data_IF_812614561484
#
_entry.id   IF_812614561484
#
_cell.length_a   1.000
_cell.length_b   1.000
_cell.length_c   1.000
_cell.angle_alpha   90.00
_cell.angle_beta   90.00
_cell.angle_gamma   90.00
#
_symmetry.space_group_name_H-M   'P 1'
#
loop_
_entity.id
_entity.type
_entity.pdbx_description
1 polymer ?
#
# COMPACT_ATOMS: atom_id res chain seq x y z
N UNK A 1 1.72 -0.61 -24.04
CA UNK A 1 0.66 -1.33 -23.26
C UNK A 1 0.45 -0.01 -22.46
N UNK A 2 -0.98 0.41 -21.68
CA UNK A 2 -1.05 1.29 -20.89
C UNK A 2 -2.30 0.96 -20.04
N UNK A 3 -2.45 1.34 -19.01
CA UNK A 3 -3.21 1.26 -17.63
C UNK A 3 -3.49 2.02 -16.61
N UNK A 4 -4.38 3.09 -16.41
CA UNK A 4 -3.96 3.72 -15.08
C UNK A 4 -5.73 3.68 -14.18
N UNK A 5 -5.60 2.97 -13.22
CA UNK A 5 -7.18 2.66 -12.48
C UNK A 5 -7.52 3.77 -11.98
N UNK A 6 -8.76 4.37 -11.80
CA UNK A 6 -9.37 5.64 -11.46
C UNK A 6 -9.39 5.20 -9.75
N UNK A 7 -8.27 5.04 -9.04
CA UNK A 7 -8.39 4.57 -7.64
C UNK A 7 -8.30 5.61 -6.60
N UNK A 8 -9.71 5.81 -5.66
CA UNK A 8 -9.62 7.07 -4.92
C UNK A 8 -8.01 7.56 -3.85
N UNK A 9 -7.81 8.84 -4.37
CA UNK A 9 -6.57 8.96 -3.15
C UNK A 9 -6.79 9.35 -1.56
N UNK A 10 -6.53 8.20 -0.75
CA UNK A 10 -6.41 8.98 0.72
C UNK A 10 -4.99 9.10 1.12
N UNK A 11 -4.63 9.95 2.12
CA UNK A 11 -3.43 10.07 2.70
C UNK A 11 -3.43 9.75 4.29
N UNK A 12 -2.22 9.59 4.46
CA UNK A 12 -2.39 9.42 5.84
C UNK A 12 -2.01 10.89 6.65
N UNK A 13 -1.73 11.62 5.84
CA UNK A 13 -1.51 13.16 6.68
C UNK A 13 -2.79 14.24 6.04
N UNK A 14 -3.04 15.17 7.23
CA UNK A 14 -3.91 15.98 7.52
C UNK A 14 -5.57 15.38 7.21
N UNK A 15 -5.55 14.31 7.89
CA UNK A 15 -7.07 13.45 8.11
C UNK A 15 -8.32 14.34 7.86
N UNK A 16 -9.11 14.63 7.30
CA UNK A 16 -9.65 15.10 6.41
C UNK A 16 -10.33 16.75 6.56
N UNK A 17 -8.57 17.14 6.75
CA UNK A 17 -8.53 18.77 6.24
C UNK A 17 -8.71 19.03 8.17
N UNK A 18 -8.19 18.50 8.73
CA UNK A 18 -7.70 18.79 10.43
C UNK A 18 -6.89 19.27 10.69
N UNK A 19 -5.66 18.72 9.94
CA UNK A 19 -4.18 19.28 10.24
C UNK A 19 -3.55 18.00 11.28
N UNK A 20 -4.46 16.64 11.08
CA UNK A 20 -4.50 15.48 12.02
C UNK A 20 -3.23 14.35 11.08
N UNK A 21 -2.18 14.59 11.89
CA UNK A 21 -1.41 13.22 10.78
C UNK A 21 -1.45 11.79 11.39
N UNK A 22 -1.43 11.05 10.74
CA UNK A 22 -1.43 9.54 11.54
C UNK A 22 0.28 9.14 10.33
N UNK A 23 1.24 9.29 10.88
CA UNK A 23 2.81 8.82 10.04
C UNK A 23 3.02 7.55 10.12
N UNK A 24 2.15 6.77 10.90
CA UNK A 24 1.95 5.37 10.75
C UNK A 24 1.22 4.58 9.87
N UNK A 25 -0.10 5.98 9.36
CA UNK A 25 -1.04 5.26 8.70
C UNK A 25 -0.71 4.54 7.28
N UNK A 26 0.32 4.42 6.91
CA UNK A 26 0.39 4.39 5.03
C UNK A 26 0.09 2.71 4.59
N UNK A 27 -0.08 1.89 5.76
CA UNK A 27 -1.05 0.59 5.23
C UNK A 27 -2.26 0.92 5.31
N UNK A 28 -2.64 1.55 6.31
CA UNK A 28 -4.64 1.86 6.10
C UNK A 28 -4.72 2.81 5.37
N UNK A 29 -3.83 3.82 4.71
CA UNK A 29 -4.57 4.58 3.43
C UNK A 29 -4.79 3.76 2.39
N UNK A 30 -3.55 2.72 2.14
CA UNK A 30 -3.64 2.16 0.97
C UNK A 30 -4.25 0.81 1.06
N UNK A 31 -4.68 0.50 2.10
CA UNK A 31 -5.63 -0.61 2.43
C UNK A 31 -7.18 0.70 1.70
N UNK A 32 -7.23 1.40 2.74
CA UNK A 32 -8.58 2.25 1.68
C UNK A 32 -8.85 2.44 0.76
N UNK A 33 -7.78 2.62 0.02
CA UNK A 33 -7.83 3.24 -1.60
C UNK A 33 -8.03 1.96 -2.35
N UNK A 34 -7.01 0.61 -1.94
CA UNK A 34 -7.68 -0.26 -2.68
C UNK A 34 -9.31 -1.10 -2.33
N UNK A 35 -9.85 -0.98 -1.59
CA UNK A 35 -11.79 -1.23 -1.05
C UNK A 35 -12.06 0.22 -1.86
N UNK A 36 -11.92 1.31 -1.34
CA UNK A 36 -12.55 2.17 -2.29
C UNK A 36 -12.55 2.27 -4.12
N UNK A 37 -11.81 1.10 -4.64
CA UNK A 37 -11.85 0.91 -6.03
C UNK A 37 -12.65 0.39 -5.97
N UNK A 38 -13.29 -0.54 -5.36
CA UNK A 38 -14.07 -1.77 -5.72
C UNK A 38 -15.57 -1.21 -5.24
N UNK A 39 -15.42 -0.49 -3.94
CA UNK A 39 -16.98 -0.35 -3.02
C UNK A 39 -16.89 0.81 -2.48
N UNK A 40 -17.94 1.87 -2.72
CA UNK A 40 -18.15 3.14 -2.42
C UNK A 40 -18.90 2.84 -1.11
N UNK A 41 -18.09 3.66 0.66
CA UNK A 41 -19.16 3.22 1.69
C UNK A 41 -17.69 3.40 2.98
N UNK A 42 -18.36 3.67 3.79
CA UNK A 42 -17.61 3.91 5.32
C UNK A 42 -16.94 2.99 5.64
N UNK A 43 -15.34 2.60 5.19
CA UNK A 43 -15.04 1.20 5.95
C UNK A 43 -14.78 1.17 7.38
N UNK A 44 -14.92 0.10 7.86
CA UNK A 44 -14.95 0.09 9.32
C UNK A 44 -13.58 -0.20 10.03
N UNK A 45 -12.57 -0.42 8.92
CA UNK A 45 -11.09 -0.29 9.31
C UNK A 45 -10.72 -1.32 10.23
N UNK A 46 -9.31 -1.49 10.62
CA UNK A 46 -8.97 -2.40 11.69
C UNK A 46 -8.78 -1.67 13.13
N UNK A 47 -9.88 -1.58 13.72
CA UNK A 47 -9.65 -1.42 15.26
C UNK A 47 -8.67 -2.09 16.34
N UNK A 48 -8.22 -3.19 15.61
CA UNK A 48 -7.24 -4.12 16.44
C UNK A 48 -5.76 -3.24 16.36
N UNK A 49 -5.96 -2.36 14.83
CA UNK A 49 -4.46 -1.89 14.45
C UNK A 49 -4.95 -0.58 14.39
N UNK A 50 -5.49 -0.52 15.71
CA UNK A 50 -5.99 1.13 15.77
C UNK A 50 -5.84 1.98 16.77
N UNK A 51 -4.87 1.58 17.78
CA UNK A 51 -5.13 1.67 19.26
C UNK A 51 -3.64 2.34 19.76
N UNK A 52 -2.39 2.96 18.75
CA UNK A 52 -1.73 4.10 19.37
C UNK A 52 -1.60 4.92 19.83
N UNK A 53 -1.08 5.54 21.14
CA UNK A 53 -1.36 6.71 21.19
C UNK A 53 -0.84 7.73 20.23
N UNK A 54 -1.53 9.14 20.07
CA UNK A 54 -0.68 9.94 18.79
C UNK A 54 -0.41 11.05 19.75
N UNK A 55 -0.01 12.34 19.18
CA UNK A 55 -0.26 13.49 19.85
C UNK A 55 -1.37 13.71 20.03
N UNK A 56 -1.91 14.54 21.27
CA UNK A 56 -3.21 15.37 21.73
C UNK A 56 -4.20 14.20 21.93
N UNK A 57 -3.60 12.96 22.18
CA UNK A 57 -4.54 11.91 22.86
C UNK A 57 -5.24 11.07 22.04
N UNK A 58 -4.83 11.28 20.44
CA UNK A 58 -6.01 10.44 19.63
C UNK A 58 -5.14 8.98 19.23
N UNK A 59 -6.01 8.19 19.26
CA UNK A 59 -5.80 6.54 18.61
C UNK A 59 -5.16 7.10 16.94
N UNK A 60 -4.10 6.21 16.97
CA UNK A 60 -3.89 6.12 15.18
C UNK A 60 -3.48 4.67 15.04
N UNK A 61 -2.43 4.58 13.76
CA UNK A 61 -2.25 3.15 13.82
C UNK A 61 -1.15 3.09 14.18
N UNK A 62 -0.97 1.32 14.50
CA UNK A 62 0.58 0.97 14.95
C UNK A 62 1.10 0.92 13.73
N UNK A 63 2.45 1.09 13.66
CA UNK A 63 3.73 1.32 12.67
C UNK A 63 3.83 -0.48 12.29
N UNK A 64 3.36 -0.05 10.52
CA UNK A 64 4.11 -1.35 9.51
C UNK A 64 5.52 -1.03 9.62
N UNK A 65 6.57 -0.02 10.18
CA UNK A 65 7.88 -0.26 10.55
C UNK A 65 8.55 0.76 10.21
N UNK A 66 9.62 1.45 10.83
CA UNK A 66 10.83 1.54 10.26
C UNK A 66 11.72 1.27 9.39
N UNK A 67 11.57 -0.19 9.32
CA UNK A 67 12.23 -1.14 8.71
C UNK A 67 11.41 -2.14 7.96
N UNK A 68 11.78 -3.46 7.43
CA UNK A 68 10.98 -4.19 6.55
C UNK A 68 10.04 -4.44 7.49
N UNK A 69 8.56 -4.64 6.64
CA UNK A 69 7.73 -5.25 7.30
C UNK A 69 7.23 -6.18 7.75
N UNK A 70 8.21 -7.09 7.41
CA UNK A 70 8.06 -8.45 7.72
C UNK A 70 8.80 -8.73 9.14
N UNK A 71 9.41 -7.79 9.89
CA UNK A 71 9.85 -7.76 11.15
C UNK A 71 9.04 -7.44 12.31
N UNK A 72 7.69 -6.94 11.78
CA UNK A 72 6.65 -6.75 12.61
C UNK A 72 5.71 -7.86 12.97
N UNK A 73 4.79 -7.99 14.07
CA UNK A 73 3.92 -9.12 14.22
C UNK A 73 3.03 -9.40 13.03
N UNK A 74 3.69 -10.50 12.86
CA UNK A 74 3.16 -11.57 11.98
C UNK A 74 1.52 -11.60 11.52
N UNK A 75 0.61 -11.64 12.84
CA UNK A 75 -0.75 -11.08 12.99
C UNK A 75 -1.34 -10.10 12.54
N UNK A 76 -0.64 -9.04 12.52
CA UNK A 76 -1.37 -8.08 12.13
C UNK A 76 -1.45 -8.02 10.54
N UNK A 77 -0.72 -8.72 9.82
CA UNK A 77 -0.74 -8.59 8.17
C UNK A 77 -1.08 -9.75 7.84
N UNK A 78 -1.68 -10.79 8.15
CA UNK A 78 -2.78 -11.99 8.68
C UNK A 78 -3.68 -10.78 8.52
N UNK A 79 -3.99 -10.47 9.83
CA UNK A 79 -5.18 -9.96 10.02
C UNK A 79 -5.62 -8.60 8.57
N UNK A 80 -4.82 -8.18 8.58
CA UNK A 80 -5.32 -6.92 7.56
C UNK A 80 -6.01 -7.99 6.20
N UNK A 81 -4.88 -8.96 5.72
CA UNK A 81 -4.93 -9.44 4.50
C UNK A 81 -6.50 -10.22 4.52
N UNK A 82 -7.02 -10.98 5.31
CA UNK A 82 -7.99 -11.60 5.80
C UNK A 82 -9.41 -10.66 6.02
N UNK A 83 -8.91 -9.28 6.64
CA UNK A 83 -10.30 -8.90 6.88
C UNK A 83 -10.80 -7.94 5.41
N UNK A 84 -9.31 -7.81 5.05
CA UNK A 84 -9.69 -6.89 3.45
C UNK A 84 -9.62 -7.74 2.29
N UNK A 85 -9.71 -8.59 2.47
CA UNK A 85 -9.86 -9.94 1.29
C UNK A 85 -8.93 -9.89 0.74
N UNK A 86 -7.64 -9.86 0.81
CA UNK A 86 -6.91 -9.64 -0.04
C UNK A 86 -5.68 -11.25 0.04
N UNK A 87 -4.97 -11.32 -0.83
CA UNK A 87 -3.89 -12.76 -1.38
C UNK A 87 -3.23 -11.75 -1.57
N UNK A 88 -1.51 -12.50 -1.08
CA UNK A 88 -0.42 -12.29 -2.18
C UNK A 88 -0.55 -12.35 -3.15
N UNK A 89 0.43 -11.55 -4.15
CA UNK A 89 0.79 -11.73 -5.46
C UNK A 89 1.67 -12.86 -5.52
N UNK A 90 1.90 -13.40 -6.82
CA UNK A 90 2.53 -14.97 -6.91
C UNK A 90 4.08 -13.93 -6.92
N UNK A 91 4.62 -15.03 -6.48
CA UNK A 91 6.26 -14.42 -6.39
C UNK A 91 6.53 -13.34 -5.95
N UNK A 92 5.32 -12.70 -4.83
CA UNK A 92 6.13 -11.51 -3.93
C UNK A 92 6.97 -11.68 -3.25
N UNK A 93 7.04 -13.00 -2.67
CA UNK A 93 8.31 -13.08 -1.49
C UNK A 93 9.63 -13.34 -1.88
N UNK A 94 9.70 -13.32 -3.55
CA UNK A 94 10.94 -13.85 -4.30
C UNK A 94 11.77 -12.92 -4.73
N UNK A 95 12.68 -13.06 -5.67
CA UNK A 95 13.73 -11.99 -6.55
C UNK A 95 13.11 -12.09 -7.82
N UNK A 96 11.33 -12.31 -7.91
CA UNK A 96 11.00 -11.94 -9.02
C UNK A 96 11.29 -10.83 -9.71
N UNK A 97 11.19 -10.77 -11.28
CA UNK A 97 11.03 -9.92 -11.89
C UNK A 97 10.07 -9.73 -12.53
N UNK A 98 9.06 -8.51 -12.00
CA UNK A 98 7.58 -8.53 -12.76
C UNK A 98 8.08 -7.91 -13.94
N UNK A 99 7.61 -7.73 -15.14
CA UNK A 99 7.02 -7.10 -16.25
C UNK A 99 6.08 -5.94 -16.14
N UNK A 100 5.99 -5.15 -16.81
CA UNK A 100 4.88 -4.39 -17.14
C UNK A 100 3.90 -4.93 -17.04
N UNK A 101 3.78 -5.55 -18.44
CA UNK A 101 2.74 -6.36 -18.63
C UNK A 101 2.18 -7.75 -18.00
N UNK A 102 2.83 -8.10 -16.72
CA UNK A 102 2.72 -8.95 -15.60
C UNK A 102 1.43 -8.14 -14.67
N UNK A 103 1.97 -6.82 -14.27
CA UNK A 103 1.48 -5.69 -13.52
C UNK A 103 -0.05 -5.56 -14.27
N UNK A 104 0.05 -5.50 -15.07
CA UNK A 104 -0.97 -4.30 -16.53
C UNK A 104 -1.93 -5.82 -15.99
N UNK A 105 -1.65 -7.02 -16.55
CA UNK A 105 -2.27 -8.03 -16.39
C UNK A 105 -3.14 -8.03 -14.48
N UNK A 106 -2.52 -8.16 -13.66
CA UNK A 106 -2.94 -8.11 -12.41
C UNK A 106 -3.69 -7.20 -12.37
N UNK A 107 -3.60 -6.00 -12.52
CA UNK A 107 -4.61 -4.61 -12.17
C UNK A 107 -5.64 -4.49 -13.69
N UNK A 108 -5.53 -5.24 -14.24
CA UNK A 108 -6.55 -5.32 -15.44
C UNK A 108 -7.90 -6.37 -14.51
N UNK A 109 -7.32 -7.91 -14.05
CA UNK A 109 -8.24 -8.48 -13.24
C UNK A 109 -8.64 -8.45 -12.05
N UNK A 110 -7.57 -7.23 -11.30
CA UNK A 110 -7.80 -8.20 -9.73
C UNK A 110 -7.72 -6.49 -9.53
N UNK A 111 -7.69 -5.61 -9.99
CA UNK A 111 -7.48 -4.23 -9.16
C UNK A 111 -6.37 -3.29 -9.07
N UNK A 112 -6.31 -2.32 -8.44
CA UNK A 112 -5.20 -1.70 -6.91
C UNK A 112 -4.34 -2.84 -6.62
N UNK A 113 -2.76 -3.14 -6.61
CA UNK A 113 -2.23 -3.55 -6.02
C UNK A 113 -1.48 -2.80 -4.68
N UNK A 114 -1.94 -3.44 -3.88
CA UNK A 114 -0.93 -2.83 -2.55
C UNK A 114 0.04 -3.18 -2.37
N UNK A 115 1.38 -2.12 -2.13
CA UNK A 115 2.59 -2.25 -2.56
C UNK A 115 3.48 -2.06 -0.94
N UNK A 116 4.38 -2.92 -0.14
CA UNK A 116 5.08 -2.47 0.80
C UNK A 116 6.48 -2.28 0.01
N UNK A 117 7.33 -1.33 0.34
CA UNK A 117 8.68 -0.92 -0.10
C UNK A 117 9.50 -0.25 0.55
N UNK A 118 10.45 -0.55 0.29
CA UNK A 118 11.48 0.84 1.73
C UNK A 118 11.97 1.96 0.92
N UNK A 119 10.77 2.89 1.02
CA UNK A 119 10.91 4.27 0.86
C UNK A 119 12.00 5.18 1.46
N UNK A 120 12.62 6.43 0.42
CA UNK A 120 13.81 7.09 1.12
C UNK A 120 13.74 8.08 0.70
N UNK A 121 12.88 9.25 1.94
CA UNK A 121 12.79 10.70 1.60
C UNK A 121 13.51 11.43 2.78
N UNK A 122 13.96 12.82 2.75
CA UNK A 122 14.22 13.71 3.67
C UNK A 122 16.27 12.75 4.10
N UNK A 123 16.37 12.34 3.15
CA UNK A 123 17.56 11.51 3.96
C UNK A 123 17.57 10.47 4.76
N UNK A 124 16.45 10.11 5.28
CA UNK A 124 16.19 8.77 5.37
C UNK A 124 15.52 7.57 5.01
N UNK A 125 15.69 6.27 5.26
CA UNK A 125 14.95 5.19 4.55
C UNK A 125 14.17 4.60 5.52
N UNK A 126 12.70 4.07 5.44
CA UNK A 126 12.03 3.36 6.45
C UNK A 126 11.24 2.67 5.40
N UNK A 127 10.20 1.85 5.87
CA UNK A 127 9.24 0.95 5.07
C UNK A 127 8.08 1.89 5.03
N UNK A 128 7.37 1.85 3.95
CA UNK A 128 6.44 2.25 3.15
C UNK A 128 5.33 1.50 2.68
N UNK A 129 3.92 1.63 2.58
CA UNK A 129 2.77 1.42 1.70
C UNK A 129 2.41 2.00 1.09
N UNK A 130 2.34 2.04 -0.12
CA UNK A 130 1.42 2.46 -1.31
C UNK A 130 0.97 1.39 -2.22
N UNK A 131 0.11 2.30 -3.10
CA UNK A 131 -0.79 1.35 -4.05
C UNK A 131 -0.60 1.49 -5.51
N UNK A 132 -0.52 0.46 -6.37
CA UNK A 132 0.12 0.72 -7.85
C UNK A 132 -1.30 0.31 -8.27
N UNK A 133 -1.12 1.71 -9.30
CA UNK A 133 -2.67 2.52 -10.25
C UNK A 133 -2.34 1.81 -11.41
N UNK A 134 -1.54 1.53 -12.06
CA UNK A 134 -1.11 2.34 -13.36
C UNK A 134 -0.19 1.34 -13.47
N UNK A 135 0.22 1.38 -15.35
CA UNK A 135 1.67 1.12 -16.12
C UNK A 135 1.54 2.00 -17.01
N UNK A 136 2.59 2.47 -17.28
CA UNK A 136 2.82 2.97 -19.12
C UNK A 136 3.95 2.80 -19.46
N UNK A 137 4.60 2.12 -20.23
CA UNK A 137 5.86 1.45 -21.31
C UNK A 137 6.80 0.75 -20.07
N UNK A 138 8.13 1.74 -19.62
CA UNK A 138 8.85 0.85 -18.20
C UNK A 138 8.50 1.66 -16.92
N UNK A 139 7.70 2.18 -16.58
CA UNK A 139 7.23 2.92 -15.63
C UNK A 139 5.84 1.99 -15.16
N UNK A 140 5.79 2.34 -13.78
CA UNK A 140 4.65 1.99 -12.65
C UNK A 140 4.22 3.28 -12.38
N UNK A 141 2.44 3.52 -12.23
CA UNK A 141 2.00 4.80 -11.05
C UNK A 141 1.35 3.86 -10.31
N UNK A 142 1.85 4.87 -9.24
CA UNK A 142 1.24 4.69 -7.41
C UNK A 142 0.55 5.73 -7.05
N UNK A 143 0.03 5.65 -5.86
CA UNK A 143 -0.32 6.52 -5.08
C UNK A 143 0.39 5.93 -3.82
N UNK A 144 0.82 7.76 -3.30
CA UNK A 144 1.82 7.31 -2.24
C UNK A 144 0.91 8.41 -0.90
N UNK A 145 0.43 7.62 0.13
CA UNK A 145 -0.21 8.30 1.35
C UNK A 145 0.12 9.72 2.09
N UNK A 146 1.90 9.80 1.95
CA UNK A 146 2.57 10.76 2.33
C UNK A 146 2.33 12.28 0.95
N UNK A 147 1.20 12.26 0.64
CA UNK A 147 0.62 13.54 -0.23
C UNK A 147 1.00 13.26 -1.51
N UNK A 148 0.80 12.03 -2.31
CA UNK A 148 1.94 11.79 -3.78
C UNK A 148 1.32 11.09 -4.59
N UNK A 149 -0.28 11.62 -4.94
CA UNK A 149 -0.90 10.92 -5.58
C UNK A 149 -0.30 10.74 -7.00
N UNK A 150 -0.60 9.67 -8.14
CA UNK A 150 -0.49 9.80 -9.37
C UNK A 150 1.25 9.71 -8.91
N UNK A 151 2.45 9.29 -8.35
CA UNK A 151 3.45 9.32 -8.70
C UNK A 151 3.49 8.03 -9.33
N UNK A 152 5.37 8.06 -10.05
CA UNK A 152 5.87 7.52 -10.83
C UNK A 152 6.83 6.48 -10.39
N UNK A 153 7.55 5.30 -10.50
CA UNK A 153 8.58 5.27 -10.93
C UNK A 153 9.27 3.88 -12.25
N UNK A 154 10.20 3.68 -12.42
CA UNK A 154 10.45 2.47 -13.47
C UNK A 154 10.02 1.33 -12.73
N UNK A 155 10.07 0.32 -13.81
CA UNK A 155 10.32 -1.18 -12.99
C UNK A 155 10.94 -1.56 -12.49
N UNK A 156 12.30 -1.15 -12.83
CA UNK A 156 13.51 -1.30 -12.38
C UNK A 156 13.91 -0.98 -10.67
N UNK A 157 13.07 0.51 -10.66
CA UNK A 157 13.27 0.76 -8.92
C UNK A 157 12.19 0.16 -8.17
N UNK A 158 11.01 -0.41 -9.11
CA UNK A 158 10.17 -1.29 -8.45
C UNK A 158 10.33 -2.96 -7.52
N UNK A 159 11.47 -3.16 -8.38
CA UNK A 159 12.53 -4.43 -8.22
C UNK A 159 13.59 -4.15 -6.88
N UNK A 160 14.46 -3.31 -6.91
CA UNK A 160 15.12 -2.39 -5.89
C UNK A 160 14.65 -1.81 -4.77
N UNK A 161 13.13 -1.52 -4.40
CA UNK A 161 12.91 -1.08 -3.50
C UNK A 161 11.65 -1.92 -2.69
N UNK A 162 11.12 -2.88 -3.73
CA UNK A 162 9.69 -3.02 -3.14
C UNK A 162 10.57 -4.39 -1.97
N UNK A 163 9.80 -4.72 -0.73
CA UNK A 163 10.08 -5.73 0.08
C UNK A 163 9.98 -6.85 -0.91
N UNK A 164 10.60 -8.01 -0.52
CA UNK A 164 10.47 -9.81 -0.19
C UNK A 164 10.09 -10.41 0.36
N UNK A 165 8.45 -10.27 0.77
CA UNK A 165 8.22 -11.56 1.94
C UNK A 165 6.43 -11.61 1.32
N UNK A 166 5.96 -12.19 1.64
CA UNK A 166 4.06 -12.81 1.78
C UNK A 166 3.73 -11.67 1.40
N UNK A 167 3.29 -11.21 1.68
CA UNK A 167 2.54 -9.68 1.79
C UNK A 167 3.15 -8.40 1.23
N UNK A 168 4.47 -8.59 0.71
CA UNK A 168 4.88 -7.29 -0.44
C UNK A 168 4.24 -6.99 -1.43
N UNK A 169 3.81 -7.47 -1.75
CA UNK A 169 2.34 -7.49 -2.47
C UNK A 169 0.84 -7.77 -2.74
N UNK A 170 0.05 -7.16 -2.53
CA UNK A 170 -1.24 -7.61 -2.05
C UNK A 170 -2.48 -7.31 -3.35
N UNK A 171 -3.30 -8.37 -3.64
CA UNK A 171 -4.04 -7.94 -4.03
C UNK A 171 -5.72 -8.58 -3.96
N UNK A 172 -7.15 -7.72 -4.23
CA UNK A 172 -8.17 -8.57 -3.93
C UNK A 172 -8.29 -9.88 -4.10
N UNK A 173 -8.99 -10.89 -3.46
CA UNK A 173 -9.23 -12.08 -3.86
C UNK A 173 -10.03 -12.65 -4.51
N UNK A 174 -10.13 -13.68 -5.50
CA UNK A 174 -10.83 -13.92 -6.61
C UNK A 174 -12.18 -14.05 -5.88
N UNK A 175 -13.15 -13.52 -6.68
CA UNK A 175 -14.48 -13.90 -6.31
C UNK A 175 -14.65 -15.17 -6.38
#
# INVERSE_FOLDING_TARGET
MAITLNVPFVTQLDIGGTGRDDPTGCWYASACMVGFYFEAGPRQGLPELFKKALADGLAGHYATGSAEANTLCANHHDLLAAREQLEPVANCATAHVYTTAEIETLLRERGPIFLYWMKTHGGQTYGHASVIIGVDGSDIFYHDPEKAPNSKMSIGQLHTVRQQWKYALMQRKKA
#
